data_IF_141233765002
#
_entry.id   IF_141233765002
#
_cell.length_a   1.000
_cell.length_b   1.000
_cell.length_c   1.000
_cell.angle_alpha   90.00
_cell.angle_beta   90.00
_cell.angle_gamma   90.00
#
_symmetry.space_group_name_H-M   'P 1'
#
loop_
_entity.id
_entity.type
_entity.pdbx_description
1 polymer ?
#
# COMPACT_ATOMS: atom_id res chain seq x y z
N UNK A 1 35.99 -54.58 -53.12
CA UNK A 1 35.41 -55.78 -52.00
C UNK A 1 34.95 -55.02 -50.73
N UNK A 2 33.97 -55.12 -50.30
CA UNK A 2 33.06 -55.25 -49.09
C UNK A 2 34.71 -55.49 -48.07
N UNK A 3 34.71 -54.21 -47.33
CA UNK A 3 33.36 -53.84 -46.04
C UNK A 3 33.74 -52.26 -45.71
N UNK A 4 32.26 -51.35 -46.82
CA UNK A 4 31.11 -50.41 -46.41
C UNK A 4 30.43 -51.23 -45.45
N UNK A 5 30.23 -50.81 -44.62
CA UNK A 5 28.61 -50.61 -43.25
C UNK A 5 29.55 -50.83 -41.97
N UNK A 6 30.09 -49.40 -41.72
CA UNK A 6 30.06 -49.79 -40.05
C UNK A 6 30.61 -47.98 -40.14
N UNK A 7 30.22 -46.97 -40.77
CA UNK A 7 29.94 -45.57 -40.17
C UNK A 7 29.53 -44.51 -41.08
N UNK A 8 27.81 -44.77 -40.81
CA UNK A 8 27.43 -44.28 -41.55
C UNK A 8 25.71 -44.29 -40.60
N UNK A 9 26.06 -44.46 -39.60
CA UNK A 9 24.87 -44.89 -38.22
C UNK A 9 24.91 -43.74 -37.27
N UNK A 10 25.94 -42.68 -37.14
CA UNK A 10 25.98 -41.85 -36.05
C UNK A 10 25.98 -40.37 -36.30
N UNK A 11 25.32 -40.12 -37.78
CA UNK A 11 24.73 -38.82 -37.99
C UNK A 11 23.45 -38.25 -38.43
N UNK A 12 23.00 -39.03 -37.40
CA UNK A 12 21.60 -38.95 -37.51
C UNK A 12 20.38 -38.69 -36.39
N UNK A 13 21.06 -38.10 -35.34
CA UNK A 13 20.58 -37.64 -34.28
C UNK A 13 21.28 -36.48 -34.48
N UNK A 14 20.97 -35.45 -35.52
CA UNK A 14 20.01 -34.35 -35.24
C UNK A 14 19.06 -34.09 -34.86
N UNK A 15 18.29 -34.27 -33.85
CA UNK A 15 17.35 -33.92 -32.99
C UNK A 15 17.18 -32.33 -33.64
N UNK A 16 16.09 -32.68 -33.80
CA UNK A 16 14.81 -30.86 -34.37
C UNK A 16 14.64 -30.97 -32.59
N UNK A 17 15.79 -30.71 -31.85
CA UNK A 17 15.09 -29.73 -30.68
C UNK A 17 13.79 -29.13 -31.55
N UNK A 18 12.34 -29.40 -31.37
CA UNK A 18 11.49 -28.37 -31.68
C UNK A 18 11.99 -26.80 -31.06
N UNK A 19 12.27 -26.18 -31.35
CA UNK A 19 11.72 -24.77 -31.31
C UNK A 19 10.66 -24.70 -30.63
N UNK A 20 10.46 -25.22 -28.90
CA UNK A 20 9.16 -25.42 -28.20
C UNK A 20 8.88 -23.36 -28.23
N UNK A 21 8.19 -23.37 -28.63
CA UNK A 21 7.41 -21.94 -28.12
C UNK A 21 7.81 -21.29 -26.68
N UNK A 22 8.57 -21.67 -25.85
CA UNK A 22 8.73 -21.86 -24.97
C UNK A 22 9.94 -20.49 -24.16
N UNK A 23 10.44 -19.91 -25.18
CA UNK A 23 11.10 -17.99 -25.40
C UNK A 23 9.70 -17.32 -25.69
N UNK A 24 8.37 -18.16 -25.54
CA UNK A 24 7.67 -16.88 -24.98
C UNK A 24 7.57 -16.22 -23.40
N UNK A 25 8.64 -15.30 -23.24
CA UNK A 25 8.90 -14.61 -22.33
C UNK A 25 7.64 -14.46 -21.21
N UNK A 26 7.87 -14.91 -19.93
CA UNK A 26 6.48 -15.00 -18.85
C UNK A 26 6.40 -13.48 -18.50
N UNK A 27 5.80 -13.03 -19.44
CA UNK A 27 4.89 -11.66 -19.44
C UNK A 27 3.48 -11.09 -18.64
N UNK A 28 3.30 -12.43 -18.35
CA UNK A 28 2.30 -12.54 -17.03
C UNK A 28 2.87 -11.66 -15.74
N UNK A 29 4.57 -11.79 -15.83
CA UNK A 29 4.76 -12.08 -14.17
C UNK A 29 4.91 -10.28 -13.65
N UNK A 30 5.26 -9.30 -14.89
CA UNK A 30 5.89 -7.92 -14.92
C UNK A 30 4.55 -6.97 -15.10
N UNK A 31 4.54 -5.90 -15.15
CA UNK A 31 3.94 -4.96 -14.99
C UNK A 31 4.59 -3.49 -15.59
N UNK A 32 4.46 -2.75 -16.74
CA UNK A 32 5.20 -1.51 -16.28
C UNK A 32 4.23 -0.41 -15.96
N UNK A 33 4.76 0.00 -15.49
CA UNK A 33 4.26 1.50 -14.44
C UNK A 33 5.03 2.45 -15.08
N UNK A 34 4.56 3.85 -15.82
CA UNK A 34 4.51 5.05 -16.54
C UNK A 34 5.09 6.09 -15.26
N UNK A 35 5.99 6.54 -15.48
CA UNK A 35 6.22 7.94 -14.33
C UNK A 35 6.03 8.89 -15.08
N UNK A 36 4.61 9.66 -14.51
CA UNK A 36 3.97 11.01 -14.99
C UNK A 36 4.99 11.99 -13.66
N UNK A 37 5.49 12.97 -13.96
CA UNK A 37 6.33 14.09 -13.27
C UNK A 37 5.51 15.01 -13.10
N UNK A 38 5.33 14.78 -11.31
CA UNK A 38 4.33 15.58 -10.84
C UNK A 38 4.57 16.93 -10.61
N UNK A 39 6.11 17.96 -10.06
CA UNK A 39 6.12 18.68 -9.19
C UNK A 39 8.33 18.67 -10.24
N UNK A 40 8.49 19.81 -9.65
CA UNK A 40 9.76 20.25 -10.46
C UNK A 40 10.57 19.19 -10.07
N UNK A 41 11.23 18.76 -8.55
CA UNK A 41 11.77 17.95 -7.90
C UNK A 41 11.70 16.23 -8.01
N UNK A 42 10.63 16.26 -8.76
CA UNK A 42 10.14 14.77 -9.11
C UNK A 42 10.91 14.04 -9.73
N UNK A 43 11.75 12.66 -9.53
CA UNK A 43 12.52 12.14 -10.17
C UNK A 43 11.86 11.01 -10.29
N UNK A 44 12.31 10.00 -11.36
CA UNK A 44 12.12 8.66 -11.25
C UNK A 44 12.59 8.16 -10.52
N UNK A 45 13.98 8.21 -9.68
CA UNK A 45 14.43 7.43 -8.72
C UNK A 45 13.92 8.12 -7.35
N UNK A 46 13.35 9.00 -6.96
CA UNK A 46 12.54 9.15 -6.22
C UNK A 46 10.72 8.97 -5.79
N UNK A 47 10.47 8.31 -7.18
CA UNK A 47 9.66 7.91 -7.76
C UNK A 47 9.51 6.31 -7.22
N UNK A 48 10.80 5.66 -7.78
CA UNK A 48 11.07 4.14 -7.45
C UNK A 48 11.16 4.08 -6.00
N UNK A 49 11.78 4.88 -5.24
CA UNK A 49 11.58 4.81 -3.65
C UNK A 49 10.04 4.77 -3.55
N UNK A 50 9.40 5.74 -3.43
CA UNK A 50 7.99 6.26 -2.95
C UNK A 50 7.44 4.57 -3.63
N UNK A 51 7.53 3.86 -4.79
CA UNK A 51 7.05 2.88 -5.25
C UNK A 51 7.32 1.43 -4.16
N UNK A 52 8.96 1.42 -3.87
CA UNK A 52 9.20 0.65 -3.12
C UNK A 52 8.40 0.52 -1.52
N UNK A 53 8.33 1.23 -1.25
CA UNK A 53 7.40 2.12 -0.01
C UNK A 53 5.96 1.51 -0.21
N UNK A 54 5.35 1.95 -0.97
CA UNK A 54 4.10 1.24 -1.69
C UNK A 54 3.78 -0.23 -1.33
N UNK A 55 4.74 -0.88 -2.15
CA UNK A 55 4.90 -2.29 -2.25
C UNK A 55 5.26 -2.83 -0.70
N UNK A 56 6.04 -2.32 0.06
CA UNK A 56 6.33 -2.37 1.70
C UNK A 56 5.05 -2.82 2.16
N UNK A 57 4.64 -1.36 2.41
CA UNK A 57 3.69 -1.02 2.75
C UNK A 57 2.03 -2.92 2.97
N UNK A 58 2.33 -2.63 1.54
CA UNK A 58 1.39 -4.19 1.10
C UNK A 58 1.91 -5.34 1.60
N UNK A 59 3.17 -5.51 1.97
CA UNK A 59 3.72 -6.98 2.88
C UNK A 59 4.86 -7.05 1.75
N UNK A 60 5.86 -6.33 0.95
CA UNK A 60 6.93 -6.82 0.19
C UNK A 60 8.15 -7.10 1.20
N UNK A 61 8.55 -8.11 0.53
CA UNK A 61 9.94 -7.83 1.55
C UNK A 61 11.42 -7.45 1.20
N UNK A 62 11.23 -7.06 -0.58
CA UNK A 62 12.02 -6.53 -1.52
C UNK A 62 13.49 -6.71 -1.39
N UNK A 63 13.91 -8.04 -1.85
CA UNK A 63 15.27 -8.61 -1.60
C UNK A 63 16.13 -7.77 -2.46
N UNK A 64 17.42 -7.59 -1.40
CA UNK A 64 18.46 -6.88 -2.30
C UNK A 64 18.86 -7.22 -3.28
N UNK A 65 19.26 -8.28 -3.40
CA UNK A 65 19.63 -9.67 -4.67
C UNK A 65 18.31 -9.37 -5.20
N UNK A 66 18.25 -9.37 -6.50
CA UNK A 66 17.63 -9.93 -7.18
C UNK A 66 15.91 -8.89 -7.08
N UNK A 67 15.73 -7.15 -6.73
CA UNK A 67 14.88 -6.82 -6.06
C UNK A 67 13.52 -6.90 -7.23
N UNK A 68 13.58 -7.01 -8.93
CA UNK A 68 12.33 -7.21 -9.33
C UNK A 68 11.68 -6.20 -10.24
N UNK A 69 12.75 -4.95 -10.15
CA UNK A 69 12.85 -3.37 -10.60
C UNK A 69 14.07 -2.92 -12.22
N UNK A 70 13.55 -2.87 -13.15
CA UNK A 70 13.79 -2.20 -13.88
C UNK A 70 13.65 -0.85 -14.77
N UNK A 71 14.24 0.10 -14.44
CA UNK A 71 13.78 1.23 -15.21
C UNK A 71 14.34 1.93 -16.90
N UNK A 72 13.24 2.51 -17.28
CA UNK A 72 14.18 3.45 -17.98
C UNK A 72 14.07 4.80 -17.53
N UNK A 73 14.14 6.19 -18.73
CA UNK A 73 13.50 7.27 -18.05
C UNK A 73 12.55 8.03 -17.67
N UNK A 74 11.65 6.97 -18.39
CA UNK A 74 9.73 7.22 -18.18
C UNK A 74 8.58 6.01 -17.56
N UNK A 75 9.49 4.69 -17.16
CA UNK A 75 8.90 3.73 -16.73
C UNK A 75 10.30 3.10 -16.30
N UNK A 76 9.14 2.83 -15.26
CA UNK A 76 9.60 1.55 -14.00
C UNK A 76 8.88 -0.07 -14.24
N UNK A 77 9.45 -0.91 -14.71
CA UNK A 77 8.89 -2.52 -14.58
C UNK A 77 9.16 -3.15 -13.54
N UNK A 78 7.93 -3.89 -13.10
CA UNK A 78 8.38 -4.65 -12.04
C UNK A 78 7.88 -5.94 -12.15
N UNK A 79 8.47 -6.76 -11.85
CA UNK A 79 8.31 -8.46 -11.85
C UNK A 79 8.04 -8.67 -10.34
N UNK A 80 6.41 -9.18 -10.26
CA UNK A 80 5.79 -9.36 -8.83
C UNK A 80 6.13 -10.39 -8.25
N UNK A 81 6.78 -11.87 -8.94
CA UNK A 81 6.87 -12.59 -8.17
C UNK A 81 9.01 -11.81 -7.40
N UNK A 82 9.55 -11.37 -7.87
CA UNK A 82 10.53 -10.88 -7.33
C UNK A 82 10.75 -10.06 -6.37
N UNK A 83 9.39 -9.73 -5.89
CA UNK A 83 9.31 -8.42 -4.78
C UNK A 83 9.06 -9.15 -3.40
N UNK A 84 9.39 -10.34 -3.32
CA UNK A 84 9.38 -11.14 -1.94
C UNK A 84 8.28 -10.91 -1.47
N UNK A 85 6.71 -11.04 -2.09
CA UNK A 85 5.70 -11.35 -1.42
C UNK A 85 5.31 -12.67 -1.12
N UNK A 86 4.49 -12.75 -0.42
CA UNK A 86 3.96 -13.97 -0.19
C UNK A 86 3.03 -14.94 -1.61
N UNK A 87 2.76 -16.00 -1.29
CA UNK A 87 2.19 -16.39 -2.63
C UNK A 87 0.97 -16.13 -3.00
N UNK A 88 -0.28 -15.89 -1.85
CA UNK A 88 -1.30 -15.62 -2.09
C UNK A 88 -1.03 -14.23 -2.61
N UNK A 89 -0.44 -13.35 -1.71
CA UNK A 89 0.00 -11.41 -2.33
C UNK A 89 0.16 -11.71 -3.63
N UNK A 90 1.11 -12.60 -3.95
CA UNK A 90 1.55 -12.56 -6.12
C UNK A 90 0.50 -12.92 -6.41
N UNK A 91 -0.50 -13.90 -6.27
CA UNK A 91 -1.97 -14.41 -6.73
C UNK A 91 -2.83 -13.19 -6.84
N UNK A 92 -2.89 -12.59 -5.91
CA UNK A 92 -3.74 -11.39 -6.11
C UNK A 92 -3.12 -10.00 -7.01
N UNK A 93 -1.64 -9.95 -6.82
CA UNK A 93 -1.13 -9.05 -7.75
C UNK A 93 -1.16 -8.82 -9.09
N UNK A 94 -1.04 -10.62 -9.62
CA UNK A 94 -0.91 -11.02 -10.53
C UNK A 94 -2.23 -10.43 -11.42
N UNK A 95 -3.41 -11.48 -10.52
CA UNK A 95 -4.91 -11.06 -10.66
C UNK A 95 -5.07 -9.92 -11.24
N UNK A 96 -4.56 -8.51 -10.40
CA UNK A 96 -4.49 -6.89 -10.11
C UNK A 96 -3.95 -6.34 -11.57
N UNK A 97 -2.74 -7.09 -11.79
CA UNK A 97 -2.12 -7.16 -13.17
C UNK A 97 -2.36 -6.79 -14.53
N UNK A 98 -3.11 -8.35 -14.30
CA UNK A 98 -4.42 -8.64 -15.45
C UNK A 98 -5.28 -7.81 -15.69
N UNK A 99 -5.84 -7.48 -14.55
CA UNK A 99 -7.07 -6.25 -14.89
C UNK A 99 -6.80 -5.13 -15.53
N UNK A 100 -5.18 -4.37 -14.99
CA UNK A 100 -4.62 -3.07 -15.34
C UNK A 100 -4.16 -3.46 -16.70
N UNK A 101 -3.85 -4.54 -17.56
CA UNK A 101 -2.91 -4.64 -18.64
C UNK A 101 -4.44 -4.43 -19.41
N UNK A 102 -5.60 -5.33 -19.18
CA UNK A 102 -6.90 -5.26 -20.00
C UNK A 102 -7.31 -3.71 -20.39
N UNK A 103 -6.55 -2.45 -19.20
CA UNK A 103 -7.71 -1.29 -19.41
C UNK A 103 -7.15 -0.38 -20.56
N UNK A 104 -8.06 0.32 -21.38
CA UNK A 104 -7.78 0.71 -22.45
C UNK A 104 -6.33 1.70 -21.94
N UNK A 105 -6.18 2.30 -20.90
CA UNK A 105 -4.72 3.17 -20.66
C UNK A 105 -3.76 2.14 -20.90
N UNK A 106 -3.50 0.84 -20.01
CA UNK A 106 -2.59 0.24 -20.35
C UNK A 106 -2.54 -0.47 -22.02
N UNK A 107 -3.42 -0.58 -22.42
CA UNK A 107 -3.36 -0.79 -24.18
C UNK A 107 -2.43 0.41 -25.33
N UNK A 108 -2.82 1.30 -24.87
CA UNK A 108 -2.67 2.82 -25.64
C UNK A 108 -1.09 2.77 -24.79
N UNK A 109 -0.73 2.71 -23.88
CA UNK A 109 0.54 3.11 -23.35
C UNK A 109 1.73 2.12 -23.22
N UNK A 110 1.38 1.22 -23.16
CA UNK A 110 2.15 -0.19 -22.78
C UNK A 110 2.33 -0.20 -20.99
N UNK A 111 1.95 0.49 -20.77
CA UNK A 111 2.04 0.93 -19.20
C UNK A 111 1.08 1.62 -18.48
N UNK A 112 0.85 1.50 -16.93
CA UNK A 112 -0.18 1.98 -16.24
C UNK A 112 0.45 3.21 -15.49
N UNK A 113 0.00 4.24 -15.53
CA UNK A 113 0.37 5.44 -14.46
C UNK A 113 0.33 4.85 -13.11
N UNK A 114 1.66 5.25 -12.82
CA UNK A 114 2.68 4.70 -11.32
C UNK A 114 1.92 5.28 -9.75
N UNK A 115 1.13 6.51 -10.18
CA UNK A 115 0.41 7.20 -8.97
C UNK A 115 -1.14 6.14 -8.93
N UNK A 116 -1.70 5.93 -10.20
CA UNK A 116 -3.05 5.09 -10.11
C UNK A 116 -2.38 3.39 -9.53
N UNK A 117 -1.19 3.10 -10.19
CA UNK A 117 -0.78 1.58 -9.68
C UNK A 117 -1.15 1.70 -8.03
N UNK A 118 -0.65 2.55 -7.00
CA UNK A 118 -0.17 2.77 -5.98
C UNK A 118 -1.37 3.18 -5.60
N UNK A 119 -2.34 3.95 -6.05
CA UNK A 119 -3.69 3.81 -5.73
C UNK A 119 -4.17 2.76 -5.30
N UNK A 120 -4.29 2.11 -6.57
CA UNK A 120 -4.64 0.81 -6.42
C UNK A 120 -4.59 -0.17 -5.46
N UNK A 121 -3.06 -0.46 -5.01
CA UNK A 121 -2.32 -1.18 -3.62
C UNK A 121 -2.86 -0.70 -2.74
N UNK A 122 -3.21 0.58 -1.86
CA UNK A 122 -3.11 0.97 -0.37
C UNK A 122 -4.84 1.75 -0.55
N UNK A 123 -5.27 2.52 -1.69
CA UNK A 123 -6.39 3.56 -1.46
C UNK A 123 -7.64 2.83 -1.33
N UNK A 124 -7.54 1.66 -2.31
CA UNK A 124 -8.56 0.66 -1.97
C UNK A 124 -8.37 -0.63 -1.10
N UNK A 125 -9.75 0.05 0.24
CA UNK A 125 -8.76 -0.93 1.49
C UNK A 125 -8.99 -2.58 1.43
N UNK A 126 -10.27 -3.14 0.47
CA UNK A 126 -10.21 -4.21 -0.12
C UNK A 126 -8.94 -4.58 -0.84
N UNK A 127 -8.63 -4.25 -1.49
CA UNK A 127 -7.26 -4.26 -2.25
C UNK A 127 -6.05 -4.68 -1.47
N UNK A 128 -5.38 -3.80 -0.44
CA UNK A 128 -4.88 -3.42 0.80
C UNK A 128 -4.83 -4.74 1.58
N UNK A 129 -6.07 -5.06 2.25
CA UNK A 129 -6.40 -6.51 2.79
C UNK A 129 -6.15 -8.26 2.40
N UNK A 130 -6.63 -8.01 0.83
CA UNK A 130 -6.23 -8.90 0.29
C UNK A 130 -4.53 -9.52 -0.08
N UNK A 131 -4.09 -8.79 -0.25
CA UNK A 131 -2.68 -8.27 -0.57
C UNK A 131 -1.56 -8.45 0.67
N UNK A 132 -1.92 -7.84 1.18
CA UNK A 132 -1.37 -7.66 2.79
C UNK A 132 -1.76 -9.39 3.61
N UNK A 133 -2.94 -9.82 3.59
CA UNK A 133 -3.90 -11.02 4.18
C UNK A 133 -4.21 -10.39 5.08
N UNK A 134 -4.73 -9.07 5.75
CA UNK A 134 -5.67 -9.04 6.46
C UNK A 134 -6.84 -9.85 6.61
N UNK A 135 -7.19 -10.89 7.87
CA UNK A 135 -8.30 -11.49 8.63
C UNK A 135 -9.37 -11.02 8.23
N UNK A 136 -10.58 -11.66 7.41
CA UNK A 136 -11.94 -11.29 7.58
C UNK A 136 -12.55 -11.34 8.47
N UNK A 137 -12.04 -11.21 9.64
CA UNK A 137 -12.99 -11.09 11.44
C UNK A 137 -12.30 -10.95 12.12
N UNK A 138 -12.20 -10.18 13.48
CA UNK A 138 -10.95 -9.77 14.31
C UNK A 138 -11.35 -11.19 15.27
N UNK A 139 -12.03 -12.03 15.22
CA UNK A 139 -11.74 -13.32 15.51
C UNK A 139 -10.68 -14.28 15.14
N UNK A 140 -10.27 -14.31 13.66
CA UNK A 140 -9.40 -15.24 13.22
C UNK A 140 -8.70 -14.15 13.07
N UNK A 141 -8.32 -12.67 13.51
CA UNK A 141 -6.92 -11.83 13.77
C UNK A 141 -6.37 -12.41 15.81
N UNK A 142 -7.66 -12.64 16.29
CA UNK A 142 -7.42 -12.23 17.50
C UNK A 142 -6.96 -14.51 17.85
N UNK A 143 -7.47 -15.22 17.07
CA UNK A 143 -6.92 -16.28 17.44
C UNK A 143 -5.63 -16.73 17.32
N UNK A 144 -5.02 -15.96 16.87
CA UNK A 144 -3.22 -15.83 16.30
C UNK A 144 -2.63 -15.42 17.29
N UNK A 145 -3.20 -15.07 18.45
CA UNK A 145 -2.29 -13.82 19.52
C UNK A 145 -2.65 -14.39 20.91
N UNK A 146 -2.18 -14.10 21.92
CA UNK A 146 -2.67 -13.90 23.62
C UNK A 146 -2.19 -12.78 23.91
N UNK A 147 -3.09 -11.94 24.16
CA UNK A 147 -3.27 -10.48 24.84
C UNK A 147 -2.90 -10.63 26.33
N UNK A 148 -2.24 -9.88 26.64
CA UNK A 148 -1.44 -9.78 28.36
C UNK A 148 -2.70 -9.45 28.75
N UNK A 149 -2.78 -9.88 30.13
CA UNK A 149 -4.00 -9.51 31.18
C UNK A 149 -4.02 -7.71 30.86
N UNK A 150 -2.71 -6.92 31.29
CA UNK A 150 -2.25 -5.23 31.19
C UNK A 150 -2.87 -4.46 30.04
N UNK A 151 -3.67 -4.26 30.36
CA UNK A 151 -4.33 -3.08 29.10
C UNK A 151 -4.81 -1.82 29.06
N UNK A 152 -4.23 -0.40 28.39
CA UNK A 152 -4.31 1.03 28.77
C UNK A 152 -5.59 1.00 28.45
N UNK A 153 -6.50 2.35 29.19
CA UNK A 153 -7.12 3.19 28.73
C UNK A 153 -6.46 4.94 28.53
N UNK A 154 -7.28 4.93 27.08
CA UNK A 154 -6.69 6.66 26.75
C UNK A 154 -8.40 7.20 26.32
N UNK A 155 -8.14 8.04 27.10
CA UNK A 155 -9.49 8.84 27.62
C UNK A 155 -8.87 10.84 26.84
N UNK A 156 -7.74 10.70 25.84
CA UNK A 156 -7.72 11.91 25.64
C UNK A 156 -6.89 11.45 23.78
N UNK A 157 -7.87 10.91 23.21
CA UNK A 157 -6.85 10.85 21.54
C UNK A 157 -6.71 11.48 20.92
N UNK A 158 -5.88 11.31 19.98
CA UNK A 158 -5.82 12.43 18.38
C UNK A 158 -5.99 12.03 17.53
N UNK A 159 -6.46 10.40 17.63
CA UNK A 159 -6.94 9.67 16.52
C UNK A 159 -8.76 9.64 17.00
N UNK A 160 -9.12 9.18 17.99
CA UNK A 160 -10.51 8.92 18.10
C UNK A 160 -11.15 10.20 18.93
N UNK A 161 -11.92 10.22 18.57
CA UNK A 161 -13.49 10.63 19.19
C UNK A 161 -13.79 10.49 20.67
N UNK A 162 -13.74 9.32 20.99
CA UNK A 162 -14.18 8.36 22.00
C UNK A 162 -12.79 8.17 22.77
N UNK A 163 -13.31 7.35 23.96
CA UNK A 163 -11.63 6.88 24.71
C UNK A 163 -11.55 4.95 23.97
N UNK A 164 -10.59 5.08 24.61
CA UNK A 164 -10.42 3.79 24.04
C UNK A 164 -9.62 2.77 24.80
N UNK A 165 -9.70 1.42 24.70
CA UNK A 165 -8.95 0.65 25.30
C UNK A 165 -8.07 0.08 24.57
N UNK A 166 -6.84 -0.18 25.05
CA UNK A 166 -5.76 -0.68 24.15
C UNK A 166 -5.41 -2.04 25.00
N UNK A 167 -5.17 -2.86 24.11
CA UNK A 167 -4.83 -3.99 24.73
C UNK A 167 -3.59 -4.99 23.87
N UNK A 168 -2.48 -5.61 23.93
CA UNK A 168 -1.04 -6.00 23.21
C UNK A 168 -1.22 -7.50 23.62
N UNK A 169 -0.31 -8.05 22.77
CA UNK A 169 0.00 -9.49 22.87
C UNK A 169 1.71 -8.91 23.41
N UNK A 170 2.51 -9.99 23.73
CA UNK A 170 4.07 -9.46 24.01
C UNK A 170 4.69 -9.74 22.72
N UNK A 171 5.99 -9.18 22.58
CA UNK A 171 6.31 -8.69 21.23
C UNK A 171 7.73 -9.91 21.14
N UNK A 172 7.56 -10.84 20.08
CA UNK A 172 8.31 -12.21 19.90
C UNK A 172 9.04 -11.74 18.42
N UNK A 173 9.80 -11.00 18.42
CA UNK A 173 10.67 -10.23 16.62
C UNK A 173 9.00 -9.57 16.97
N UNK A 174 8.54 -9.85 15.15
CA UNK A 174 7.75 -9.35 14.66
C UNK A 174 6.42 -9.98 14.87
N UNK A 175 6.45 -10.64 16.11
CA UNK A 175 5.03 -10.75 15.95
C UNK A 175 4.03 -10.92 17.27
N UNK A 176 3.79 -9.55 16.85
CA UNK A 176 2.95 -8.71 18.17
C UNK A 176 1.39 -8.35 17.55
N UNK A 177 0.73 -8.34 18.41
CA UNK A 177 -0.83 -7.41 17.92
C UNK A 177 -1.07 -6.21 19.04
N UNK A 178 -1.79 -4.96 18.53
CA UNK A 178 -2.26 -4.31 19.07
C UNK A 178 -3.93 -4.20 19.09
N UNK A 179 -4.76 -4.31 19.86
CA UNK A 179 -6.14 -4.11 19.51
C UNK A 179 -6.30 -3.04 20.12
N UNK A 180 -7.71 -2.35 19.54
CA UNK A 180 -7.86 -0.91 20.51
C UNK A 180 -9.70 -1.68 20.16
N UNK A 181 -10.36 -0.83 21.20
CA UNK A 181 -11.65 -0.79 21.14
C UNK A 181 -12.17 0.58 21.50
N UNK A 182 -12.64 1.39 20.16
CA UNK A 182 -13.34 2.71 20.60
C UNK A 182 -14.56 2.51 21.29
N UNK A 183 -14.69 3.43 23.03
CA UNK A 183 -15.56 2.91 24.02
C UNK A 183 -16.53 4.26 24.46
N UNK A 184 -17.64 3.95 24.38
CA UNK A 184 -18.64 5.22 25.00
C UNK A 184 -17.66 5.10 26.49
N UNK A 185 -17.29 6.19 27.16
CA UNK A 185 -16.92 6.48 28.69
C UNK A 185 -17.74 6.32 29.43
N UNK A 186 -19.57 6.59 29.24
CA UNK A 186 -20.39 6.17 29.95
C UNK A 186 -21.15 5.20 30.27
N UNK A 187 -21.44 4.55 29.13
CA UNK A 187 -22.25 3.30 28.87
C UNK A 187 -20.97 1.97 28.96
N UNK A 188 -19.73 2.14 28.28
CA UNK A 188 -18.94 1.23 28.27
C UNK A 188 -19.77 0.53 26.89
N UNK A 189 -20.01 0.96 26.08
CA UNK A 189 -20.35 0.16 24.26
C UNK A 189 -19.24 0.94 23.62
N UNK A 190 -18.87 -0.46 22.71
CA UNK A 190 -18.16 -0.55 21.81
C UNK A 190 -18.40 0.22 20.56
N UNK A 191 -17.98 0.48 20.04
CA UNK A 191 -18.48 1.31 18.43
C UNK A 191 -17.73 0.76 17.50
N UNK A 192 -16.29 0.76 17.58
CA UNK A 192 -15.02 -0.41 16.44
C UNK A 192 -14.25 -1.19 17.28
N UNK A 193 -13.58 -1.84 16.06
CA UNK A 193 -12.42 -2.46 16.79
C UNK A 193 -11.52 -2.17 16.03
N UNK A 194 -10.06 -1.61 16.50
CA UNK A 194 -8.77 -1.41 15.61
C UNK A 194 -7.57 -2.47 15.55
N UNK A 195 -7.09 -3.32 14.32
CA UNK A 195 -5.71 -4.15 15.09
C UNK A 195 -4.61 -3.42 14.60
N UNK A 196 -3.82 -3.14 14.80
CA UNK A 196 -2.40 -3.35 14.37
C UNK A 196 -1.56 -4.48 14.64
N UNK A 197 -0.88 -5.50 13.47
CA UNK A 197 0.14 -6.38 13.80
C UNK A 197 1.92 -5.96 13.23
N UNK A 198 2.09 -6.21 13.72
CA UNK A 198 4.00 -6.49 13.07
C UNK A 198 4.12 -7.32 12.07
N UNK A 199 4.50 -6.94 10.85
CA UNK A 199 5.13 -8.01 9.85
C UNK A 199 6.19 -8.39 9.69
N UNK A 200 6.62 -9.46 9.20
CA UNK A 200 8.47 -10.09 8.84
C UNK A 200 9.21 -9.16 7.92
N UNK A 201 8.38 -8.25 6.97
CA UNK A 201 9.29 -6.92 6.03
C UNK A 201 9.37 -5.37 7.10
N UNK A 202 8.77 -5.48 8.65
CA UNK A 202 9.10 -4.45 9.16
C UNK A 202 7.76 -3.41 9.26
N UNK A 203 7.01 -3.64 8.67
CA UNK A 203 5.87 -2.99 8.49
C UNK A 203 4.74 -2.98 9.30
N UNK A 204 3.90 -2.42 8.92
CA UNK A 204 2.39 -2.49 10.03
C UNK A 204 1.49 -3.39 9.63
N UNK A 205 0.41 -3.93 9.67
CA UNK A 205 -0.79 -4.73 8.91
C UNK A 205 -1.68 -3.78 9.79
N UNK A 206 -2.80 -2.86 9.05
CA UNK A 206 -3.51 -2.60 9.73
C UNK A 206 -4.88 -3.36 9.13
N UNK A 207 -6.11 -3.27 10.39
CA UNK A 207 -7.32 -3.81 10.09
C UNK A 207 -8.31 -2.90 11.01
N UNK A 208 -9.84 -3.16 10.47
CA UNK A 208 -10.49 -2.15 10.82
C UNK A 208 -11.86 -2.87 10.86
N UNK A 209 -12.30 -3.35 12.20
CA UNK A 209 -13.48 -3.93 12.13
C UNK A 209 -14.78 -3.29 12.85
N UNK A 210 -16.16 -3.74 12.83
CA UNK A 210 -17.13 -3.27 13.03
C UNK A 210 -17.37 -4.11 14.28
N UNK A 211 -18.63 -3.93 15.25
CA UNK A 211 -18.91 -4.45 16.53
C UNK A 211 -19.35 -5.81 16.68
N UNK A 212 -19.52 -6.44 15.54
CA UNK A 212 -19.84 -7.90 15.20
C UNK A 212 -18.59 -8.70 15.27
N UNK A 213 -17.14 -7.43 14.89
CA UNK A 213 -16.10 -8.19 14.50
C UNK A 213 -16.13 -8.63 12.80
N UNK A 214 -16.69 -7.88 12.26
CA UNK A 214 -16.39 -8.19 10.62
C UNK A 214 -15.76 -7.38 9.80
N UNK A 215 -14.93 -7.24 9.15
CA UNK A 215 -13.55 -6.45 8.74
C UNK A 215 -14.06 -5.84 7.80
N UNK A 216 -14.09 -3.88 8.01
CA UNK A 216 -15.12 -3.35 7.16
C UNK A 216 -13.87 -2.43 6.16
N UNK A 217 -14.27 -1.27 5.71
CA UNK A 217 -13.29 -0.69 4.54
C UNK A 217 -12.76 0.89 4.98
N UNK A 218 -12.64 1.07 6.62
CA UNK A 218 -12.86 2.67 7.05
C UNK A 218 -13.72 2.61 8.43
N UNK A 219 -12.70 3.17 9.45
CA UNK A 219 -13.21 3.62 10.59
C UNK A 219 -14.45 4.62 10.50
N UNK A 220 -15.27 4.69 11.38
CA UNK A 220 -16.43 5.29 11.48
C UNK A 220 -16.34 6.81 11.55
N UNK A 221 -16.72 7.90 10.70
CA UNK A 221 -16.11 9.12 11.34
C UNK A 221 -16.71 9.92 11.95
N UNK A 222 -17.87 9.36 12.54
CA UNK A 222 -18.76 9.82 13.63
C UNK A 222 -17.87 9.72 14.79
N UNK A 223 -16.81 8.80 15.16
CA UNK A 223 -16.13 8.28 15.85
C UNK A 223 -14.67 8.20 15.96
N UNK A 224 -14.32 8.07 14.97
CA UNK A 224 -12.51 8.35 14.84
C UNK A 224 -12.17 9.08 13.37
N UNK A 225 -11.06 9.71 13.55
CA UNK A 225 -10.07 10.42 12.41
C UNK A 225 -9.57 8.80 11.99
N UNK A 226 -9.45 8.03 12.18
CA UNK A 226 -8.86 6.94 11.56
C UNK A 226 -8.51 6.85 10.11
N UNK A 227 -10.43 7.05 9.56
CA UNK A 227 -10.67 6.44 7.77
C UNK A 227 -9.82 5.39 8.09
N UNK A 228 -9.07 4.88 6.60
CA UNK A 228 -9.07 4.50 5.86
C UNK A 228 -7.57 3.38 6.38
N UNK A 229 -7.05 2.10 6.24
CA UNK A 229 -5.89 1.62 6.10
C UNK A 229 -4.73 2.47 5.99
N UNK A 230 -4.92 3.22 5.06
CA UNK A 230 -3.75 4.18 3.94
C UNK A 230 -3.49 4.96 5.05
N UNK A 231 -4.92 5.97 5.50
CA UNK A 231 -4.48 7.28 6.41
C UNK A 231 -3.78 6.97 7.85
N UNK A 232 -4.03 5.46 8.68
CA UNK A 232 -3.94 4.85 9.80
C UNK A 232 -2.08 4.63 8.98
N UNK A 233 -1.66 4.22 7.92
CA UNK A 233 -0.11 3.95 7.59
C UNK A 233 0.93 5.00 7.77
N UNK A 234 0.27 6.13 7.29
CA UNK A 234 1.08 8.15 7.10
C UNK A 234 0.64 8.89 8.77
N UNK A 235 -0.76 8.21 9.76
CA UNK A 235 -0.97 9.86 10.47
C UNK A 235 0.51 9.89 11.23
N UNK A 236 1.21 8.80 11.68
CA UNK A 236 2.66 8.77 11.94
C UNK A 236 3.67 7.78 11.78
N UNK A 237 3.96 7.97 10.65
CA UNK A 237 5.54 7.47 10.06
C UNK A 237 5.01 5.94 10.13
N UNK A 238 4.28 5.09 10.06
CA UNK A 238 3.59 3.23 10.16
C UNK A 238 4.84 3.08 11.67
N UNK A 239 4.64 3.61 12.95
CA UNK A 239 5.32 3.16 14.01
C UNK A 239 4.33 3.20 14.97
N UNK A 240 4.41 2.25 16.37
CA UNK A 240 3.56 2.31 17.39
C UNK A 240 3.89 3.22 18.07
N UNK A 241 3.08 4.31 18.41
CA UNK A 241 3.12 5.85 19.24
C UNK A 241 2.69 5.84 20.32
N UNK A 242 3.79 6.09 21.19
CA UNK A 242 3.33 6.28 22.63
C UNK A 242 2.36 7.46 22.77
N UNK A 243 1.73 8.06 24.32
CA UNK A 243 0.63 8.66 24.37
C UNK A 243 1.17 10.01 23.81
N UNK A 244 0.13 10.54 23.01
CA UNK A 244 0.40 12.30 22.94
C UNK A 244 0.17 13.43 23.88
N UNK A 245 -1.05 13.37 24.49
CA UNK A 245 -1.75 14.24 24.95
C UNK A 245 -2.00 13.08 26.66
N UNK A 246 -2.14 14.65 27.65
CA UNK A 246 -2.17 13.45 29.02
C UNK A 246 -3.33 12.94 28.69
N UNK A 247 -3.33 11.75 29.52
CA UNK A 247 -4.36 10.70 30.01
C UNK A 247 -4.72 10.73 31.26
N UNK A 248 -5.67 10.56 32.28
CA UNK A 248 -5.75 10.39 33.50
C UNK A 248 -5.69 8.38 33.58
N UNK A 249 -5.26 8.21 35.13
CA UNK A 249 -5.40 7.00 35.71
C UNK A 249 -6.56 6.25 36.02
N UNK A 250 -6.59 5.14 35.38
CA UNK A 250 -8.06 4.45 35.33
C UNK A 250 -8.59 3.17 36.16
N UNK A 251 -9.03 2.64 37.26
CA UNK A 251 -8.36 1.52 37.79
C UNK A 251 -8.98 0.43 37.26
N UNK A 252 -8.12 -0.54 37.02
CA UNK A 252 -7.69 -1.96 36.43
C UNK A 252 -7.48 -1.88 35.26
N UNK A 253 -6.55 -0.67 35.10
CA UNK A 253 -5.87 -0.20 33.85
C UNK A 253 -4.28 0.15 34.15
N UNK A 254 -3.45 0.10 33.37
CA UNK A 254 -1.92 0.45 33.44
C UNK A 254 -2.28 2.07 33.54
N UNK A 255 -1.12 2.49 34.48
CA UNK A 255 -1.23 4.54 35.17
C UNK A 255 -0.82 5.13 33.08
N UNK A 256 -1.05 5.94 32.92
CA UNK A 256 -0.87 6.73 31.73
C UNK A 256 0.73 6.60 31.69
N UNK A 257 1.75 6.96 32.44
CA UNK A 257 2.78 6.86 32.37
C UNK A 257 3.39 5.46 32.42
N UNK A 258 2.55 4.43 32.98
CA UNK A 258 3.25 2.81 32.38
C UNK A 258 2.79 2.75 30.71
N UNK A 259 1.83 3.07 30.34
CA UNK A 259 0.91 2.61 29.21
C UNK A 259 2.00 3.31 28.59
N UNK A 260 2.22 4.63 28.26
CA UNK A 260 3.23 5.63 27.83
C UNK A 260 4.25 4.82 27.52
N UNK A 261 5.34 4.29 28.31
CA UNK A 261 6.68 3.34 28.94
C UNK A 261 6.52 2.17 28.04
N UNK A 262 5.60 1.73 28.30
CA UNK A 262 5.47 -0.13 27.74
C UNK A 262 5.05 0.33 26.32
N UNK A 263 4.43 1.23 25.21
CA UNK A 263 4.33 1.82 24.27
C UNK A 263 5.43 2.04 23.50
N UNK A 264 6.43 2.63 24.11
CA UNK A 264 7.53 3.57 24.06
C UNK A 264 8.75 1.91 23.67
N UNK A 265 8.32 1.51 24.59
CA UNK A 265 9.51 0.08 24.48
C UNK A 265 8.79 -0.82 23.52
N UNK A 266 7.75 -1.12 22.72
CA UNK A 266 7.75 -1.46 21.62
C UNK A 266 8.02 -0.96 20.78
N UNK A 267 7.93 0.61 20.78
CA UNK A 267 8.28 1.49 19.32
C UNK A 267 9.65 1.06 19.40
N UNK A 268 10.19 1.25 20.40
CA UNK A 268 11.66 1.26 20.53
C UNK A 268 12.67 0.10 19.71
N UNK A 269 11.50 -1.37 20.13
CA UNK A 269 12.27 -2.97 20.18
C UNK A 269 11.97 -2.63 18.72
N UNK A 270 10.68 -2.78 18.33
CA UNK A 270 10.14 -2.57 16.92
C UNK A 270 11.39 -1.94 15.61
N UNK A 271 11.36 -0.68 15.75
CA UNK A 271 12.67 0.43 15.45
C UNK A 271 14.09 -0.58 15.43
N UNK A 272 14.41 -1.12 16.33
CA UNK A 272 15.61 -2.32 15.82
C UNK A 272 15.48 -2.95 15.30
N UNK A 273 14.44 -3.83 15.38
CA UNK A 273 14.37 -5.09 14.68
C UNK A 273 14.32 -4.28 13.10
N UNK A 274 13.73 -3.17 12.98
CA UNK A 274 13.48 -2.83 11.28
C UNK A 274 14.77 -2.43 11.10
N UNK A 275 15.42 -2.02 11.56
CA UNK A 275 16.59 -1.46 11.56
C UNK A 275 17.72 -2.26 11.45
N UNK A 276 17.88 -3.88 11.50
CA UNK A 276 18.51 -4.77 11.38
C UNK A 276 18.00 -5.78 10.30
N UNK A 277 17.33 -4.87 9.04
CA UNK A 277 16.30 -6.00 7.84
C UNK A 277 17.63 -5.62 7.14
N UNK A 278 17.83 -6.79 6.53
CA UNK A 278 19.01 -6.33 5.19
C UNK A 278 18.39 -6.39 3.67
N UNK A 279 16.71 -6.61 4.00
CA UNK A 279 16.29 -6.28 2.82
C UNK A 279 15.27 -5.46 3.13
N UNK A 280 14.40 -4.70 2.11
CA UNK A 280 13.15 -4.13 1.99
C UNK A 280 13.52 -2.58 2.07
N UNK A 281 12.38 -1.56 2.50
CA UNK A 281 13.21 -0.18 2.55
C UNK A 281 14.34 0.15 3.49
N UNK A 282 14.73 1.40 3.08
CA UNK A 282 15.77 1.96 4.31
C UNK A 282 14.99 2.43 5.46
N UNK A 283 14.80 1.95 6.45
CA UNK A 283 13.69 2.73 7.79
C UNK A 283 14.79 3.36 8.50
N UNK A 284 15.91 4.15 8.43
CA UNK A 284 16.71 4.67 9.20
C UNK A 284 16.36 6.39 7.99
N UNK A 285 15.57 6.07 7.07
CA UNK A 285 14.98 7.22 5.77
C UNK A 285 13.64 8.01 6.92
N UNK A 286 13.29 8.12 7.64
CA UNK A 286 12.11 8.01 8.24
C UNK A 286 11.00 9.04 7.66
N UNK A 287 11.62 9.84 6.80
CA UNK A 287 10.82 10.67 5.72
C UNK A 287 10.75 9.99 4.11
N UNK A 288 11.01 8.79 3.90
CA UNK A 288 10.96 8.43 2.46
C UNK A 288 9.81 7.82 2.15
N UNK A 289 8.58 7.75 3.58
CA UNK A 289 7.49 7.22 3.14
C UNK A 289 6.85 8.75 2.74
N UNK A 290 7.05 9.82 2.38
CA UNK A 290 6.27 10.43 1.93
C UNK A 290 5.96 10.56 0.62
N UNK A 291 7.14 10.08 -0.17
CA UNK A 291 7.68 9.72 -1.38
C UNK A 291 6.26 9.19 -2.06
N UNK A 292 5.64 7.88 -1.27
CA UNK A 292 4.56 7.19 -1.46
C UNK A 292 3.37 7.81 -1.93
N UNK A 293 3.04 9.21 -0.65
CA UNK A 293 1.85 9.62 -0.78
C UNK A 293 1.94 10.89 -1.90
N UNK A 294 2.96 11.14 -2.46
CA UNK A 294 3.22 12.22 -3.41
C UNK A 294 2.82 11.46 -4.99
N UNK A 295 3.34 10.30 -4.66
CA UNK A 295 2.70 9.43 -6.01
C UNK A 295 1.17 8.93 -6.19
N UNK A 296 0.42 8.61 -5.24
CA UNK A 296 -1.15 9.03 -5.14
C UNK A 296 -1.98 10.27 -5.35
N UNK A 297 -1.27 10.99 -4.20
CA UNK A 297 -1.83 12.59 -4.35
C UNK A 297 -1.58 13.33 -5.87
N UNK A 298 -0.56 13.08 -6.31
CA UNK A 298 -0.58 14.00 -7.31
C UNK A 298 -1.05 12.46 -8.06
N UNK A 299 -1.28 12.08 -8.67
CA UNK A 299 -2.32 11.14 -9.50
C UNK A 299 -4.10 11.64 -9.27
N UNK A 300 -4.55 11.64 -7.96
CA UNK A 300 -5.97 12.10 -7.42
C UNK A 300 -5.94 13.46 -7.51
N UNK A 301 -4.78 14.34 -7.39
CA UNK A 301 -4.91 15.37 -7.47
C UNK A 301 -4.15 16.25 -8.42
N UNK A 302 -4.42 16.13 -9.76
CA UNK A 302 -2.83 16.31 -10.80
C UNK A 302 -2.85 17.63 -11.23
N UNK A 303 -1.67 18.06 -11.69
CA UNK A 303 -1.93 19.73 -11.51
C UNK A 303 -1.79 19.68 -13.46
N UNK A 304 -2.05 20.73 -14.32
CA UNK A 304 -1.95 20.77 -16.33
C UNK A 304 -0.67 20.12 -16.08
N UNK A 305 0.69 20.40 -15.91
CA UNK A 305 1.49 19.67 -16.26
C UNK A 305 1.86 18.28 -16.26
N UNK A 306 1.45 17.67 -14.77
CA UNK A 306 1.40 16.16 -15.03
C UNK A 306 0.30 15.76 -15.54
N UNK A 307 -0.84 16.35 -16.14
CA UNK A 307 -1.72 15.81 -17.22
C UNK A 307 -1.72 15.72 -18.33
N UNK A 308 -0.45 16.86 -18.65
CA UNK A 308 0.61 16.89 -20.01
C UNK A 308 1.04 15.65 -20.47
N UNK A 309 1.78 15.34 -19.25
CA UNK A 309 2.74 13.87 -19.00
C UNK A 309 1.62 12.71 -19.74
N UNK A 310 0.66 12.76 -18.67
CA UNK A 310 0.10 11.44 -18.44
C UNK A 310 -0.92 11.07 -19.91
N UNK A 311 -1.96 12.42 -20.37
CA UNK A 311 -2.40 12.55 -21.40
C UNK A 311 -1.84 12.69 -22.72
N UNK A 312 -0.58 12.53 -22.54
CA UNK A 312 0.11 12.86 -23.93
C UNK A 312 0.23 13.90 -24.91
N UNK A 313 -0.38 15.31 -24.21
CA UNK A 313 -1.07 16.07 -25.03
C UNK A 313 -0.31 17.67 -24.25
N UNK A 314 -0.03 18.19 -25.49
CA UNK A 314 0.53 20.05 -24.88
C UNK A 314 -0.03 20.45 -23.80
N UNK A 315 0.86 21.43 -22.73
CA UNK A 315 0.24 21.95 -21.75
C UNK A 315 -1.20 23.06 -22.32
N UNK A 316 -0.98 23.32 -23.23
CA UNK A 316 -1.90 24.11 -23.95
C UNK A 316 -3.55 23.47 -23.94
N UNK A 317 -3.22 22.43 -25.00
CA UNK A 317 -4.27 21.48 -25.24
C UNK A 317 -4.77 21.13 -24.05
N UNK A 318 -4.10 20.91 -22.78
CA UNK A 318 -4.55 20.92 -21.14
C UNK A 318 -5.44 21.55 -20.96
N UNK A 319 -4.57 22.37 -20.66
CA UNK A 319 -5.47 23.87 -20.20
C UNK A 319 -6.93 23.76 -20.68
N UNK A 320 -6.66 23.76 -22.51
CA UNK A 320 -8.19 24.25 -22.72
C UNK A 320 -9.06 23.27 -22.36
N UNK A 321 -9.16 22.08 -21.44
CA UNK A 321 -9.81 21.63 -21.49
C UNK A 321 -10.57 21.64 -19.91
N UNK A 322 -9.54 21.91 -19.33
CA UNK A 322 -9.36 21.82 -18.03
C UNK A 322 -10.34 23.49 -17.60
N UNK A 323 -10.68 24.04 -18.72
CA UNK A 323 -11.45 25.55 -18.72
C UNK A 323 -12.32 25.44 -17.68
N UNK A 324 -12.87 26.46 -16.67
CA UNK A 324 -13.67 26.31 -15.80
C UNK A 324 -14.16 25.14 -14.62
N UNK A 325 -12.70 24.32 -14.80
CA UNK A 325 -12.85 23.30 -13.61
C UNK A 325 -12.41 23.92 -12.40
N UNK A 326 -13.02 23.66 -11.15
CA UNK A 326 -12.86 24.16 -9.88
C UNK A 326 -10.75 23.61 -9.85
N UNK A 327 -10.28 24.84 -8.81
CA UNK A 327 -8.68 24.33 -8.18
C UNK A 327 -8.88 24.51 -6.94
N UNK A 328 -7.68 23.83 -6.94
CA UNK A 328 -7.12 23.50 -5.50
C UNK A 328 -5.91 23.88 -5.56
N UNK A 329 -5.34 23.41 -3.90
CA UNK A 329 -3.98 23.98 -3.34
C UNK A 329 -3.97 22.82 -2.30
N UNK A 330 -3.49 21.49 -2.49
CA UNK A 330 -3.06 20.48 -1.27
C UNK A 330 -2.59 20.80 -0.13
N UNK A 331 -3.08 21.58 0.98
CA UNK A 331 -2.75 22.04 2.25
C UNK A 331 -1.30 21.89 2.77
N UNK A 332 -1.07 20.16 2.87
CA UNK A 332 0.45 19.34 3.17
C UNK A 332 1.47 19.71 2.34
N UNK A 333 1.16 19.78 0.98
CA UNK A 333 1.80 19.61 0.10
C UNK A 333 1.56 20.71 -1.13
N UNK A 334 1.66 22.32 -0.54
CA UNK A 334 1.36 23.45 -1.06
C UNK A 334 2.21 23.80 -2.31
N UNK A 335 3.49 23.02 -2.29
CA UNK A 335 4.53 23.39 -3.57
C UNK A 335 4.20 22.29 -4.96
N UNK A 336 2.90 21.66 -4.65
CA UNK A 336 2.63 20.87 -5.82
C UNK A 336 1.89 21.77 -6.87
N UNK A 337 1.08 23.18 -6.15
CA UNK A 337 0.70 24.71 -7.06
C UNK A 337 -1.16 23.86 -7.17
N UNK A 338 -1.40 24.77 -8.16
CA UNK A 338 -3.20 24.40 -8.84
C UNK A 338 -3.14 23.29 -9.17
N UNK A 339 -3.95 22.25 -8.59
CA UNK A 339 -4.12 20.75 -8.65
C UNK A 339 -6.02 21.29 -9.31
N UNK A 340 -5.87 20.04 -9.40
CA UNK A 340 -7.75 19.54 -9.40
C UNK A 340 -8.23 18.14 -9.46
N UNK A 341 -8.97 18.02 -8.92
CA UNK A 341 -9.63 16.79 -8.18
C UNK A 341 -9.44 15.08 -9.44
N UNK A 342 -9.10 14.40 -9.55
CA UNK A 342 -9.34 13.44 -10.62
C UNK A 342 -10.90 13.02 -10.84
N UNK A 343 -11.76 12.95 -10.50
CA UNK A 343 -13.13 12.82 -10.36
C UNK A 343 -13.80 13.94 -11.72
N UNK A 344 -12.97 15.36 -11.17
CA UNK A 344 -13.28 16.44 -12.44
C UNK A 344 -12.81 15.77 -13.41
N UNK A 345 -11.57 15.80 -13.76
CA UNK A 345 -10.61 15.41 -14.92
C UNK A 345 -10.67 14.36 -15.72
N UNK A 346 -11.03 12.96 -14.52
CA UNK A 346 -10.57 11.63 -15.51
C UNK A 346 -11.95 10.88 -16.92
N UNK A 347 -12.77 12.30 -17.14
CA UNK A 347 -14.13 12.08 -18.20
C UNK A 347 -13.28 12.70 -19.31
N UNK A 348 -11.90 13.77 -19.54
CA UNK A 348 -11.67 14.49 -20.39
C UNK A 348 -10.10 13.53 -20.68
N UNK A 349 -9.67 12.27 -19.82
CA UNK A 349 -8.84 11.53 -20.51
C UNK A 349 -9.14 11.25 -21.83
N UNK A 350 -7.65 11.41 -22.84
CA UNK A 350 -8.21 10.26 -24.45
C UNK A 350 -8.39 9.28 -24.04
N UNK A 351 -7.66 7.99 -23.02
CA UNK A 351 -8.16 6.91 -22.88
C UNK A 351 -8.54 6.81 -21.05
N UNK A 352 -8.97 5.71 -21.59
CA UNK A 352 -9.68 4.98 -19.57
C UNK A 352 -8.67 4.55 -18.58
N UNK A 353 -8.33 4.88 -17.64
CA UNK A 353 -7.68 3.22 -16.35
C UNK A 353 -8.46 2.34 -15.83
N UNK A 354 -8.00 1.63 -15.28
CA UNK A 354 -8.83 1.19 -14.60
C UNK A 354 -9.29 2.29 -13.32
N UNK A 355 -10.79 1.73 -12.59
CA UNK A 355 -11.34 3.12 -11.71
C UNK A 355 -10.75 2.75 -10.42
N UNK A 356 -10.47 4.11 -9.43
CA UNK A 356 -10.09 3.80 -8.55
C UNK A 356 -10.82 4.18 -7.50
N UNK A 357 -10.28 4.19 -6.11
CA UNK A 357 -11.79 4.24 -4.93
C UNK A 357 -11.75 6.19 -4.76
N UNK A 358 -12.72 6.57 -4.33
CA UNK A 358 -12.69 8.24 -4.12
C UNK A 358 -11.83 9.03 -3.82
N UNK A 359 -11.30 8.16 -2.46
CA UNK A 359 -10.22 8.39 -1.38
C UNK A 359 -9.53 7.21 -1.23
N UNK A 360 -8.13 7.59 -1.23
CA UNK A 360 -7.39 7.00 -0.64
C UNK A 360 -6.83 7.32 0.65
N UNK A 361 -7.44 7.92 1.51
CA UNK A 361 -7.23 8.59 3.21
C UNK A 361 -8.53 8.51 4.05
N UNK A 362 -9.45 8.59 3.39
CA UNK A 362 -10.75 8.87 4.35
C UNK A 362 -12.04 7.76 3.25
N UNK A 363 -13.04 7.37 3.78
CA UNK A 363 -14.06 6.99 3.68
C UNK A 363 -14.77 7.50 1.79
N UNK A 364 -14.42 6.54 1.27
CA UNK A 364 -14.71 6.45 -0.05
C UNK A 364 -16.56 6.56 -0.37
N UNK A 365 -17.25 7.60 -1.16
CA UNK A 365 -18.72 7.45 -1.87
C UNK A 365 -18.17 6.19 -3.00
N UNK A 366 -17.11 5.93 -3.51
CA UNK A 366 -16.99 4.96 -4.30
C UNK A 366 -15.71 3.95 -3.81
N UNK A 367 -16.08 2.91 -3.40
CA UNK A 367 -15.11 1.89 -3.07
C UNK A 367 -14.61 0.70 -4.30
N UNK A 368 -13.73 0.38 -4.66
CA UNK A 368 -13.67 -0.56 -5.98
C UNK A 368 -12.80 -1.49 -5.49
N UNK A 369 -13.04 -2.58 -6.02
CA UNK A 369 -12.84 -3.95 -5.72
C UNK A 369 -12.38 -4.99 -7.31
N UNK A 370 -11.28 -4.73 -7.17
CA UNK A 370 -10.99 -5.56 -8.58
C UNK A 370 -10.15 -6.95 -8.04
N UNK A 371 -10.30 -7.17 -6.72
CA UNK A 371 -9.73 -8.34 -6.59
C UNK A 371 -10.91 -9.19 -6.46
N UNK A 372 -11.84 -8.70 -6.56
CA UNK A 372 -13.04 -10.33 -6.52
C UNK A 372 -13.40 -10.35 -7.74
N UNK A 373 -14.32 -12.26 -7.81
CA UNK A 373 -14.68 -11.78 -9.27
C UNK A 373 -15.20 -11.04 -9.82
#
# INVERSE_FOLDING_TARGET
MKKILLFFFFILSVSCERDSYSDLIETKTTINLKWNKAYSDDTIDKSLIGLKWALSYVGATLPSSNSGFSNTETTITINIKKLGFTEIAQQNLLRLAEKIKASPEYQTNNAVDLGRFVTQLIGASEHYYKIIGTPKTLTEVMNQYTLLPQKGYVNNSGVSLEHRIIQFSEQNGFNQVFLSEEVDPVTGEIYEYETIELLPNGQLRFGIFDIEGNRKNNADSSHSNAGKPAKCMWCHESTIQPLFYPNNDYAGFLSAADLGTTLLGYRESHRNQKLALTNGVDFSQTQQHTLTELLYISFMEPSAERLSLEWNLSIVQVQNLLSGLPTHVYAEFPFLGTLYNREDVETLAPFQGLSVSSHVREESTIEVNHLND
#
